data_IF_131955052168
#
_entry.id   IF_131955052168
#
_cell.length_a   1.000
_cell.length_b   1.000
_cell.length_c   1.000
_cell.angle_alpha   90.00
_cell.angle_beta   90.00
_cell.angle_gamma   90.00
#
_symmetry.space_group_name_H-M   'P 1'
#
loop_
_entity.id
_entity.type
_entity.pdbx_description
1 polymer ?
#
# COMPACT_ATOMS: atom_id res chain seq x y z
N UNK A 1 22.42 2.10 -0.37
CA UNK A 1 21.92 0.74 -1.29
C UNK A 1 22.52 -0.32 -0.83
N UNK A 2 21.19 -1.54 -0.81
CA UNK A 2 22.18 -2.85 -0.49
C UNK A 2 21.84 -3.46 -2.11
N UNK A 3 22.59 -4.51 -2.47
CA UNK A 3 22.75 -5.83 -3.37
C UNK A 3 23.35 -6.84 -2.81
N UNK A 4 23.13 -8.02 -3.60
CA UNK A 4 23.52 -9.23 -3.18
C UNK A 4 25.01 -9.25 -3.23
N UNK A 5 25.95 -8.16 -3.91
CA UNK A 5 26.77 -8.47 -4.37
C UNK A 5 27.87 -7.29 -3.36
N UNK A 6 27.07 -6.26 -2.88
CA UNK A 6 27.79 -4.94 -2.41
C UNK A 6 26.96 -4.21 -1.70
N UNK A 7 27.28 -3.24 -0.65
CA UNK A 7 26.94 -2.41 0.18
C UNK A 7 27.13 -0.95 -0.13
N UNK A 8 26.23 -0.09 -0.66
CA UNK A 8 26.90 1.71 -1.28
C UNK A 8 26.30 2.46 -0.15
N UNK A 9 27.10 3.42 0.43
CA UNK A 9 26.68 4.60 1.22
C UNK A 9 26.53 5.71 0.36
N UNK A 10 25.07 6.20 0.31
CA UNK A 10 25.56 7.42 -0.28
C UNK A 10 24.81 8.95 0.44
N UNK A 11 25.87 9.15 0.97
CA UNK A 11 25.75 10.37 1.95
C UNK A 11 25.59 11.84 1.29
N UNK A 12 24.82 12.31 2.07
CA UNK A 12 24.59 14.00 2.38
C UNK A 12 23.91 14.17 1.16
N UNK A 13 22.58 12.84 0.82
CA UNK A 13 20.85 12.60 -0.22
C UNK A 13 20.45 14.18 0.07
N UNK A 14 19.80 14.14 1.07
CA UNK A 14 19.19 15.65 1.51
C UNK A 14 19.56 15.62 2.97
N UNK A 15 18.91 17.43 3.26
CA UNK A 15 18.86 17.56 4.90
C UNK A 15 17.76 17.09 5.32
N UNK A 16 17.53 16.86 6.57
CA UNK A 16 16.13 15.79 6.85
C UNK A 16 14.88 17.13 7.28
N UNK A 17 15.19 18.24 7.57
CA UNK A 17 14.67 19.35 7.74
C UNK A 17 13.54 19.49 6.49
N UNK A 18 14.54 19.70 5.41
CA UNK A 18 14.19 19.94 3.87
C UNK A 18 13.04 19.22 3.72
N UNK A 19 13.38 17.70 3.41
CA UNK A 19 12.46 16.64 3.22
C UNK A 19 11.42 16.70 4.07
N UNK A 20 11.25 17.17 5.85
CA UNK A 20 10.46 17.43 6.02
C UNK A 20 9.21 18.03 5.76
N UNK A 21 9.99 19.30 5.59
CA UNK A 21 8.77 20.61 4.77
C UNK A 21 8.27 20.15 3.25
N UNK A 22 9.20 19.75 2.25
CA UNK A 22 8.53 18.91 1.34
C UNK A 22 7.04 18.33 1.88
N UNK A 23 7.25 17.11 2.77
CA UNK A 23 6.24 15.90 3.41
C UNK A 23 5.38 16.69 3.33
N UNK A 24 5.44 17.28 4.52
CA UNK A 24 4.63 18.59 5.25
C UNK A 24 3.44 19.09 3.92
N UNK A 25 4.17 19.91 3.07
CA UNK A 25 3.15 20.32 1.96
C UNK A 25 3.12 19.49 1.02
N UNK A 26 3.27 18.09 0.74
CA UNK A 26 2.75 17.25 -0.07
C UNK A 26 1.45 16.64 0.58
N UNK A 27 1.72 16.43 2.31
CA UNK A 27 0.56 16.29 2.92
C UNK A 27 -0.63 17.24 3.27
N UNK A 28 -0.43 18.33 3.39
CA UNK A 28 -1.54 19.51 2.88
C UNK A 28 -2.12 19.50 2.08
N UNK A 29 -1.97 18.43 0.54
CA UNK A 29 -2.45 18.75 -0.43
C UNK A 29 -2.88 17.38 -0.67
N UNK A 30 -2.86 16.46 0.20
CA UNK A 30 -3.83 14.97 0.13
C UNK A 30 -5.28 15.65 1.39
N UNK A 31 -4.42 16.38 2.56
CA UNK A 31 -5.94 16.39 3.49
C UNK A 31 -6.82 17.60 2.84
N UNK A 32 -6.35 18.22 1.76
CA UNK A 32 -6.99 19.09 1.25
C UNK A 32 -8.35 17.99 0.60
N UNK A 33 -8.28 16.69 -0.13
CA UNK A 33 -9.13 16.54 -1.15
C UNK A 33 -10.29 15.65 -0.03
N UNK A 34 -10.05 15.64 1.73
CA UNK A 34 -10.92 14.71 2.25
C UNK A 34 -11.95 16.23 3.01
N UNK A 35 -12.20 17.43 2.25
CA UNK A 35 -12.84 18.48 2.74
C UNK A 35 -14.39 18.79 1.37
N UNK A 36 -13.76 18.00 0.51
CA UNK A 36 -15.25 18.65 -0.53
C UNK A 36 -15.17 17.54 -1.71
N UNK A 37 -16.02 16.38 -1.81
CA UNK A 37 -16.21 15.80 -2.99
C UNK A 37 -16.90 16.66 -4.16
N UNK A 38 -17.53 17.89 -3.66
CA UNK A 38 -18.37 18.18 -5.21
C UNK A 38 -17.85 19.42 -5.41
N UNK A 39 -17.02 20.18 -4.79
CA UNK A 39 -16.10 21.12 -5.27
C UNK A 39 -14.80 21.26 -5.70
N UNK A 40 -14.39 19.88 -5.46
CA UNK A 40 -13.01 19.29 -6.04
C UNK A 40 -12.61 19.30 -7.45
N UNK A 41 -13.85 18.89 -8.35
CA UNK A 41 -13.62 19.04 -9.62
C UNK A 41 -13.55 20.23 -10.25
N UNK A 42 -13.69 21.47 -9.44
CA UNK A 42 -12.90 22.23 -10.14
C UNK A 42 -11.49 22.58 -9.67
N UNK A 43 -10.94 22.31 -8.91
CA UNK A 43 -9.61 22.42 -8.21
C UNK A 43 -8.82 21.61 -8.23
N UNK A 44 -9.15 19.99 -9.09
CA UNK A 44 -8.40 19.20 -9.09
C UNK A 44 -7.28 19.42 -9.64
N UNK A 45 -7.66 19.93 -11.22
CA UNK A 45 -6.61 20.35 -11.76
C UNK A 45 -5.13 20.58 -11.46
N UNK A 46 -5.48 22.20 -10.44
CA UNK A 46 -4.50 22.66 -9.73
C UNK A 46 -4.09 22.22 -8.40
N UNK A 47 -4.36 21.16 -7.47
CA UNK A 47 -4.37 20.38 -6.65
C UNK A 47 -3.41 19.13 -7.10
N UNK A 48 -3.89 18.78 -8.13
CA UNK A 48 -2.41 17.87 -8.92
C UNK A 48 -1.34 18.48 -9.42
N UNK A 49 -1.76 19.77 -10.12
CA UNK A 49 0.28 20.40 -10.39
C UNK A 49 0.73 20.67 -9.31
N UNK A 50 0.22 21.19 -7.82
CA UNK A 50 0.75 21.29 -6.66
C UNK A 50 1.61 20.31 -6.49
N UNK A 51 0.50 19.05 -6.12
CA UNK A 51 1.05 18.08 -5.37
C UNK A 51 2.04 17.09 -6.52
N UNK A 52 2.07 17.47 -8.09
CA UNK A 52 3.11 17.42 -8.65
C UNK A 52 4.60 17.95 -8.27
N UNK A 53 4.41 19.29 -7.81
CA UNK A 53 5.94 19.83 -7.56
C UNK A 53 6.25 19.18 -6.76
N UNK A 54 5.75 19.10 -5.30
CA UNK A 54 6.00 18.16 -4.43
C UNK A 54 6.82 17.45 -4.67
N UNK A 55 5.95 16.17 -5.59
CA UNK A 55 6.73 15.15 -5.88
C UNK A 55 8.00 15.08 -6.75
N UNK A 56 7.97 15.80 -7.41
CA UNK A 56 9.58 16.22 -8.46
C UNK A 56 10.47 16.68 -7.56
N UNK A 57 10.32 17.31 -6.56
CA UNK A 57 10.87 18.01 -5.44
C UNK A 57 11.72 16.87 -4.94
N UNK A 58 10.72 16.18 -4.17
CA UNK A 58 11.40 14.70 -3.55
C UNK A 58 12.02 13.51 -4.32
N UNK A 59 11.34 13.57 -5.49
CA UNK A 59 12.17 12.78 -6.88
C UNK A 59 13.31 13.41 -7.18
N UNK A 60 13.68 14.54 -7.02
CA UNK A 60 15.13 15.08 -7.81
C UNK A 60 16.21 14.95 -6.71
N UNK A 61 15.69 14.61 -5.14
CA UNK A 61 16.58 14.71 -3.85
C UNK A 61 16.81 13.17 -3.49
N UNK A 62 15.73 12.58 -3.90
CA UNK A 62 15.93 10.88 -3.17
C UNK A 62 16.22 10.11 -4.05
N UNK A 63 15.54 10.25 -5.68
CA UNK A 63 15.64 9.01 -6.57
C UNK A 63 16.54 9.59 -7.89
N UNK A 64 16.88 10.73 -7.95
CA UNK A 64 17.03 10.91 -9.12
C UNK A 64 19.32 10.86 -8.61
N UNK A 65 19.82 10.98 -7.37
CA UNK A 65 21.18 10.77 -7.47
C UNK A 65 21.42 9.42 -7.14
N UNK A 66 19.92 8.64 -6.93
CA UNK A 66 20.26 7.32 -6.96
C UNK A 66 20.03 6.36 -8.44
N UNK A 67 19.55 7.56 -9.68
CA UNK A 67 19.00 6.63 -10.95
C UNK A 67 19.85 5.75 -11.50
N UNK A 68 21.05 5.72 -11.78
CA UNK A 68 22.04 5.00 -12.07
C UNK A 68 22.42 3.75 -11.46
N UNK A 69 21.84 3.74 -10.37
CA UNK A 69 22.27 2.65 -9.58
C UNK A 69 21.33 1.50 -9.74
N UNK A 70 20.10 2.44 -9.74
CA UNK A 70 18.68 1.40 -10.09
C UNK A 70 18.31 1.52 -11.51
N UNK A 71 18.61 1.54 -12.43
CA UNK A 71 18.20 1.58 -13.71
C UNK A 71 17.85 0.82 -14.10
N UNK A 72 18.36 -0.71 -13.91
CA UNK A 72 17.94 -2.06 -14.60
C UNK A 72 17.71 -3.06 -13.60
N UNK A 73 17.32 -2.27 -12.25
CA UNK A 73 17.15 -3.04 -10.89
C UNK A 73 15.36 -2.68 -10.45
N UNK A 74 14.86 -3.69 -9.62
CA UNK A 74 13.63 -3.43 -9.12
C UNK A 74 13.74 -2.86 -7.72
N UNK A 75 13.64 -2.21 -7.40
CA UNK A 75 13.74 -0.75 -6.01
C UNK A 75 12.68 -1.52 -5.12
N UNK A 76 13.47 -2.22 -3.89
CA UNK A 76 12.84 -2.22 -2.87
C UNK A 76 12.80 -1.12 -1.54
N UNK A 77 12.19 -0.44 -1.16
CA UNK A 77 12.05 1.06 -0.27
C UNK A 77 12.12 -0.04 1.41
N UNK A 78 13.00 0.44 2.19
CA UNK A 78 12.58 0.22 3.10
C UNK A 78 12.74 1.64 4.10
N UNK A 79 11.68 1.99 4.15
CA UNK A 79 11.63 3.86 4.65
C UNK A 79 11.67 4.08 6.11
N UNK A 80 12.02 4.95 6.70
CA UNK A 80 12.05 4.99 8.02
C UNK A 80 11.37 6.79 8.71
N UNK A 81 11.53 7.14 9.25
CA UNK A 81 10.56 8.22 10.08
C UNK A 81 9.38 8.40 9.13
N UNK A 82 9.22 9.95 8.91
CA UNK A 82 8.45 10.53 7.82
C UNK A 82 8.40 10.27 6.18
N UNK A 83 9.37 9.28 5.98
CA UNK A 83 9.22 8.70 5.04
C UNK A 83 8.11 7.08 4.68
N UNK A 84 7.65 6.73 5.52
CA UNK A 84 6.79 5.97 5.78
C UNK A 84 5.30 6.25 4.87
N UNK A 85 5.59 8.06 4.91
CA UNK A 85 4.29 8.27 4.19
C UNK A 85 4.51 8.90 2.98
N UNK A 86 5.76 8.73 2.48
CA UNK A 86 6.16 8.85 1.14
C UNK A 86 5.33 7.85 -0.05
N UNK A 87 4.76 8.58 -0.83
CA UNK A 87 4.30 7.19 -2.25
C UNK A 87 5.13 7.67 -3.07
N UNK A 88 6.62 6.93 -2.71
CA UNK A 88 7.63 6.67 -3.62
C UNK A 88 7.26 6.24 -5.31
N UNK A 89 6.36 5.53 -5.17
CA UNK A 89 5.86 5.14 -6.83
C UNK A 89 5.22 6.18 -7.50
N UNK A 90 4.59 7.40 -6.39
CA UNK A 90 3.87 8.53 -7.42
C UNK A 90 5.19 9.50 -7.26
N UNK A 91 6.29 9.56 -7.37
CA UNK A 91 7.62 10.49 -7.44
C UNK A 91 7.75 10.81 -8.80
N UNK A 92 7.37 11.88 -8.96
CA UNK A 92 7.53 12.28 -10.91
C UNK A 92 8.88 12.74 -11.31
N UNK A 93 9.92 12.62 -12.49
CA UNK A 93 11.24 12.99 -12.74
C UNK A 93 10.69 14.31 -13.34
N UNK A 94 9.48 15.07 -14.04
CA UNK A 94 9.37 15.62 -14.61
C UNK A 94 8.16 15.64 -15.74
N UNK A 95 8.32 14.38 -16.44
CA UNK A 95 7.58 13.87 -17.42
C UNK A 95 6.86 12.58 -16.86
N UNK A 96 7.24 11.43 -15.99
CA UNK A 96 6.72 10.68 -15.93
C UNK A 96 6.92 9.80 -14.83
N UNK A 97 6.27 9.45 -14.02
CA UNK A 97 5.77 8.72 -12.59
C UNK A 97 6.85 7.83 -12.13
N UNK A 98 7.34 7.74 -11.36
CA UNK A 98 8.17 6.32 -11.12
C UNK A 98 7.78 4.82 -11.12
N UNK A 99 6.72 4.88 -10.98
CA UNK A 99 5.69 3.74 -11.22
C UNK A 99 5.38 3.55 -12.45
N UNK A 100 5.48 4.56 -13.92
CA UNK A 100 5.11 4.08 -15.01
C UNK A 100 6.53 3.24 -15.63
N UNK A 101 7.34 3.49 -15.09
CA UNK A 101 9.14 3.23 -15.28
C UNK A 101 9.19 1.58 -14.75
N UNK A 102 9.34 1.75 -13.26
CA UNK A 102 9.53 0.79 -12.27
C UNK A 102 8.51 0.22 -11.86
N UNK A 103 8.50 -1.35 -11.53
CA UNK A 103 8.24 -1.39 -10.30
C UNK A 103 8.08 -1.11 -9.02
N UNK A 104 8.19 -0.79 -7.78
CA UNK A 104 8.46 -1.13 -6.50
C UNK A 104 7.90 -1.20 -5.66
N UNK A 105 8.72 -1.99 -4.73
CA UNK A 105 8.16 -2.45 -3.55
C UNK A 105 8.95 -1.90 -2.23
N UNK A 106 8.05 -2.14 -1.18
CA UNK A 106 8.24 -1.85 0.22
C UNK A 106 8.85 -3.40 1.20
N UNK A 107 9.70 -2.87 2.40
CA UNK A 107 9.92 -3.81 3.35
C UNK A 107 10.15 -2.62 4.38
N UNK A 108 9.64 -3.88 5.49
CA UNK A 108 9.53 -3.05 6.73
C UNK A 108 11.10 -3.19 7.31
N UNK A 109 12.09 -4.24 6.68
CA UNK A 109 13.49 -4.11 7.27
C UNK A 109 13.91 -4.96 5.88
N UNK A 110 15.43 -5.04 6.66
CA UNK A 110 16.03 -6.03 5.22
C UNK A 110 15.80 -7.69 5.50
N UNK A 111 15.96 -7.77 7.34
CA UNK A 111 15.25 -9.19 7.27
C UNK A 111 14.22 -9.82 7.10
N UNK A 112 13.33 -8.87 7.00
CA UNK A 112 12.03 -9.25 6.29
C UNK A 112 12.09 -10.00 4.91
N UNK A 113 12.64 -8.58 4.36
CA UNK A 113 13.15 -8.52 3.02
C UNK A 113 13.27 -10.30 3.10
N UNK A 114 14.69 -10.63 3.44
CA UNK A 114 15.41 -12.03 3.09
C UNK A 114 15.08 -12.64 3.49
N UNK A 115 14.06 -13.14 4.35
CA UNK A 115 13.24 -13.89 4.81
C UNK A 115 12.17 -14.41 3.55
N UNK A 116 11.26 -13.05 2.91
CA UNK A 116 9.83 -13.25 2.27
C UNK A 116 10.61 -13.52 0.65
N UNK A 117 12.46 -13.31 0.44
CA UNK A 117 13.05 -13.91 -0.77
C UNK A 117 13.29 -15.15 -0.80
N UNK A 118 13.76 -15.48 0.53
CA UNK A 118 14.07 -17.19 0.99
C UNK A 118 12.44 -18.12 0.82
N UNK A 119 11.18 -17.39 0.81
CA UNK A 119 9.84 -18.18 0.74
C UNK A 119 9.90 -19.06 -0.89
N UNK A 120 9.69 -19.97 -1.13
CA UNK A 120 9.32 -20.31 -2.07
C UNK A 120 7.83 -19.78 -2.94
N UNK A 121 8.17 -19.28 -3.95
CA UNK A 121 6.94 -18.24 -5.12
C UNK A 121 6.07 -19.83 -5.20
N UNK A 122 4.64 -19.52 -4.59
CA UNK A 122 3.74 -19.99 -5.10
C UNK A 122 2.54 -19.22 -5.95
N UNK A 123 2.21 -20.10 -6.78
CA UNK A 123 1.30 -19.40 -7.97
C UNK A 123 -0.16 -19.20 -7.09
N UNK A 124 -0.84 -18.04 -7.33
CA UNK A 124 -1.83 -17.92 -6.69
C UNK A 124 -2.78 -18.48 -7.74
N UNK A 125 -3.69 -19.54 -7.26
CA UNK A 125 -4.67 -20.22 -7.96
C UNK A 125 -6.15 -19.84 -7.54
N UNK A 126 -6.56 -19.56 -6.59
CA UNK A 126 -7.37 -19.06 -6.15
C UNK A 126 -7.25 -17.96 -4.95
N UNK A 127 -8.57 -17.17 -4.78
CA UNK A 127 -8.77 -15.95 -4.17
C UNK A 127 -10.33 -16.22 -3.18
N UNK A 128 -10.12 -15.89 -2.17
CA UNK A 128 -11.18 -15.36 -0.76
C UNK A 128 -11.21 -13.68 -1.00
N UNK A 129 -12.41 -13.45 -1.49
CA UNK A 129 -12.58 -11.97 -1.79
C UNK A 129 -13.88 -11.79 -0.81
N UNK A 130 -13.41 -10.75 0.01
CA UNK A 130 -14.58 -10.17 1.51
C UNK A 130 -14.85 -8.71 1.16
N UNK A 131 -16.16 -8.24 0.73
CA UNK A 131 -16.35 -7.27 0.74
C UNK A 131 -17.17 -6.75 2.11
N UNK A 132 -17.23 -5.58 2.82
CA UNK A 132 -18.14 -5.06 3.51
C UNK A 132 -18.39 -3.32 3.46
N UNK A 133 -19.21 -3.29 2.38
CA UNK A 133 -19.81 -1.46 2.10
C UNK A 133 -20.36 -0.87 3.26
N UNK A 134 -20.36 0.41 3.40
CA UNK A 134 -21.01 1.29 4.10
C UNK A 134 -21.21 2.41 2.98
N UNK A 135 -21.92 3.86 3.56
CA UNK A 135 -22.33 4.69 2.94
C UNK A 135 -20.65 5.87 2.56
N UNK A 136 -19.46 5.15 2.99
CA UNK A 136 -18.53 5.89 2.94
C UNK A 136 -17.18 5.12 1.87
N UNK A 137 -17.32 3.97 1.48
CA UNK A 137 -16.89 2.79 0.52
C UNK A 137 -17.91 2.34 -0.17
N UNK A 138 -19.30 3.41 -1.24
CA UNK A 138 -19.81 2.36 -1.80
C UNK A 138 -19.07 1.45 -2.97
N UNK A 139 -18.05 1.76 -3.61
CA UNK A 139 -17.85 1.23 -4.70
C UNK A 139 -17.28 -0.27 -3.99
N UNK A 140 -17.28 -0.57 -3.02
CA UNK A 140 -16.21 -2.04 -2.50
C UNK A 140 -17.24 -3.33 -3.49
N UNK A 141 -18.84 -3.03 -4.17
CA UNK A 141 -19.27 -3.93 -4.26
C UNK A 141 -18.23 -4.30 -6.07
N UNK A 142 -18.48 -2.89 -6.94
CA UNK A 142 -17.71 -3.11 -7.71
C UNK A 142 -16.32 -3.45 -8.15
N UNK A 143 -15.13 -3.12 -6.84
CA UNK A 143 -14.38 -3.65 -6.58
C UNK A 143 -14.48 -5.25 -6.80
N UNK A 144 -14.86 -5.45 -5.60
CA UNK A 144 -15.38 -7.05 -5.78
C UNK A 144 -15.46 -7.86 -6.83
N UNK A 145 -16.08 -7.18 -8.12
CA UNK A 145 -16.92 -8.02 -8.80
C UNK A 145 -15.81 -7.93 -10.15
N UNK A 146 -15.05 -6.89 -9.84
CA UNK A 146 -13.47 -6.78 -11.02
C UNK A 146 -12.77 -7.62 -10.68
N UNK A 147 -12.72 -8.11 -9.21
CA UNK A 147 -11.54 -9.18 -9.19
C UNK A 147 -12.06 -10.57 -9.26
N UNK A 148 -13.52 -10.73 -9.48
CA UNK A 148 -14.16 -12.23 -9.82
C UNK A 148 -13.80 -12.47 -10.84
N UNK A 149 -13.61 -11.32 -12.22
CA UNK A 149 -13.17 -11.38 -12.88
C UNK A 149 -11.26 -12.16 -13.30
N UNK A 150 -10.39 -11.07 -12.78
CA UNK A 150 -9.09 -12.10 -12.49
C UNK A 150 -9.40 -13.14 -11.49
N UNK A 151 -10.19 -13.28 -11.18
CA UNK A 151 -9.72 -14.76 -9.84
C UNK A 151 -10.99 -16.10 -10.29
N UNK A 152 -10.82 -16.70 -11.45
CA UNK A 152 -11.97 -17.58 -11.65
C UNK A 152 -12.35 -18.52 -10.98
N UNK A 153 -11.31 -18.69 -10.31
CA UNK A 153 -11.49 -19.83 -8.52
C UNK A 153 -11.25 -19.01 -7.02
N UNK A 154 -12.73 -18.31 -7.08
CA UNK A 154 -13.08 -17.56 -5.83
C UNK A 154 -13.73 -18.29 -5.16
N UNK A 155 -13.90 -17.68 -3.66
CA UNK A 155 -15.29 -17.40 -3.27
C UNK A 155 -15.20 -16.08 -2.58
N UNK A 156 -16.28 -15.55 -3.25
CA UNK A 156 -16.77 -14.33 -2.36
C UNK A 156 -17.43 -14.26 -1.11
N UNK A 157 -17.63 -13.32 -0.57
CA UNK A 157 -18.10 -12.85 0.93
C UNK A 157 -18.44 -11.33 0.52
N UNK A 158 -19.72 -11.03 0.53
CA UNK A 158 -20.10 -9.76 0.66
C UNK A 158 -21.16 -9.09 1.40
N UNK A 159 -21.10 -8.21 2.07
CA UNK A 159 -22.45 -7.64 2.75
C UNK A 159 -22.66 -8.75 4.06
N UNK A 160 -23.41 -9.02 4.44
CA UNK A 160 -24.20 -10.27 5.78
C UNK A 160 -23.37 -11.23 6.02
N UNK A 161 -22.25 -11.70 4.48
CA UNK A 161 -21.85 -12.80 4.46
C UNK A 161 -20.39 -12.82 5.16
N UNK A 162 -19.81 -11.53 5.13
CA UNK A 162 -18.98 -11.03 5.42
C UNK A 162 -18.37 -10.96 6.72
N UNK A 163 -18.64 -12.03 7.59
CA UNK A 163 -18.16 -11.82 8.81
C UNK A 163 -16.84 -12.75 9.11
N UNK A 164 -16.82 -12.57 10.40
CA UNK A 164 -15.57 -13.14 10.95
C UNK A 164 -15.49 -14.89 11.28
N UNK A 165 -16.64 -15.50 11.54
CA UNK A 165 -17.20 -16.93 11.40
C UNK A 165 -17.07 -17.41 9.96
N UNK A 166 -17.32 -16.60 9.30
CA UNK A 166 -17.02 -17.72 7.39
C UNK A 166 -15.18 -16.76 7.41
N UNK A 167 -14.65 -15.66 7.31
CA UNK A 167 -13.52 -15.71 7.36
C UNK A 167 -12.51 -16.92 7.52
N UNK A 168 -12.18 -17.24 9.20
CA UNK A 168 -12.10 -18.21 9.62
C UNK A 168 -11.91 -19.44 9.39
N UNK A 169 -13.20 -19.51 8.46
CA UNK A 169 -13.86 -20.98 7.62
C UNK A 169 -12.62 -21.06 6.49
N UNK A 170 -12.89 -19.97 5.81
CA UNK A 170 -12.28 -20.00 4.44
C UNK A 170 -10.57 -19.18 4.23
N UNK A 171 -10.02 -18.73 5.51
CA UNK A 171 -8.61 -18.01 4.69
C UNK A 171 -7.51 -19.00 4.99
N UNK A 172 -7.58 -19.89 5.52
CA UNK A 172 -6.88 -20.79 5.18
C UNK A 172 -6.99 -22.02 3.73
N UNK A 173 -7.99 -21.59 3.05
CA UNK A 173 -8.30 -22.77 2.12
C UNK A 173 -7.85 -21.95 0.75
N UNK A 174 -7.41 -20.47 0.84
CA UNK A 174 -7.18 -19.65 -0.20
C UNK A 174 -5.75 -19.15 -0.65
N UNK A 175 -5.40 -19.06 -1.63
CA UNK A 175 -3.62 -18.92 -1.82
C UNK A 175 -3.47 -17.18 -1.47
N UNK A 176 -4.78 -15.80 -1.66
CA UNK A 176 -4.88 -15.42 -1.58
C UNK A 176 -6.03 -14.81 -0.53
N UNK A 177 -5.84 -13.95 -0.03
CA UNK A 177 -7.37 -12.92 0.84
C UNK A 177 -7.51 -11.70 0.33
N UNK A 178 -7.96 -10.75 -0.52
CA UNK A 178 -8.26 -9.82 -0.38
C UNK A 178 -9.71 -9.01 0.13
N UNK A 179 -9.96 -8.14 0.94
CA UNK A 179 -10.49 -7.33 2.05
C UNK A 179 -10.81 -6.39 1.32
N UNK A 180 -12.02 -5.63 1.32
CA UNK A 180 -12.53 -4.48 0.78
C UNK A 180 -13.62 -3.83 2.03
N UNK A 181 -13.38 -3.26 3.09
CA UNK A 181 -13.28 -2.63 4.24
C UNK A 181 -13.24 -1.71 4.99
N UNK A 182 -13.56 -1.09 5.96
CA UNK A 182 -13.21 0.05 6.67
C UNK A 182 -12.09 -0.36 7.64
N UNK A 183 -10.72 0.09 7.30
CA UNK A 183 -9.72 -0.14 8.46
C UNK A 183 -10.04 0.94 9.77
N UNK A 184 -9.44 0.33 10.90
CA UNK A 184 -8.77 1.22 11.95
C UNK A 184 -7.83 0.91 12.45
N UNK A 185 -6.73 2.14 12.22
CA UNK A 185 -5.60 2.25 12.88
C UNK A 185 -5.56 2.43 14.28
N UNK A 186 -4.77 1.64 14.95
CA UNK A 186 -4.49 2.04 16.75
C UNK A 186 -2.91 2.65 16.45
N UNK A 187 -2.76 3.35 16.85
CA UNK A 187 -0.86 3.56 16.85
C UNK A 187 -0.53 2.89 18.19
N UNK A 188 -1.36 3.21 19.08
CA UNK A 188 -0.64 3.14 20.78
C UNK A 188 -0.93 1.85 20.76
N UNK A 189 -1.50 1.01 19.95
CA UNK A 189 -1.75 -0.50 20.05
C UNK A 189 -1.70 -1.52 18.62
N UNK A 190 -0.87 -1.25 18.14
CA UNK A 190 -0.90 -1.95 16.47
C UNK A 190 -1.75 -3.03 16.17
N UNK A 191 -1.31 -4.39 17.69
CA UNK A 191 -1.51 -5.92 17.12
C UNK A 191 -3.56 -5.28 17.28
N UNK A 192 -4.21 -4.87 17.97
CA UNK A 192 -5.29 -4.27 18.02
C UNK A 192 -6.22 -2.80 16.71
N UNK A 193 -5.17 -3.06 15.94
CA UNK A 193 -5.61 -2.61 14.11
C UNK A 193 -6.39 -3.32 13.48
N UNK A 194 -7.74 -2.99 13.03
CA UNK A 194 -8.58 -3.81 12.62
C UNK A 194 -9.13 -3.76 11.22
N UNK A 195 -9.63 -4.46 10.91
CA UNK A 195 -10.68 -4.33 9.45
C UNK A 195 -11.88 -4.59 10.20
N UNK A 196 -13.37 -4.30 9.36
CA UNK A 196 -14.73 -4.00 10.03
C UNK A 196 -15.06 -4.94 9.06
N UNK A 197 -15.49 -5.81 9.96
CA UNK A 197 -16.87 -7.01 9.10
C UNK A 197 -18.22 -7.07 9.39
N UNK A 198 -19.17 -7.71 8.68
CA UNK A 198 -20.51 -7.44 9.07
C UNK A 198 -20.69 -7.76 10.77
N UNK A 199 -20.15 -8.50 11.21
CA UNK A 199 -20.37 -8.91 12.79
C UNK A 199 -19.64 -8.55 13.46
N UNK A 200 -18.01 -7.59 13.08
CA UNK A 200 -17.52 -7.53 13.76
C UNK A 200 -16.28 -6.65 13.55
N UNK A 201 -15.04 -6.76 14.36
CA UNK A 201 -13.57 -6.60 13.64
C UNK A 201 -12.60 -7.49 13.60
N UNK A 202 -12.02 -8.04 12.70
CA UNK A 202 -10.67 -9.01 12.25
C UNK A 202 -9.68 -7.76 12.65
N UNK A 203 -9.07 -8.36 13.77
CA UNK A 203 -7.65 -7.45 14.38
C UNK A 203 -6.38 -8.28 13.51
N UNK A 204 -5.33 -7.41 13.51
CA UNK A 204 -4.19 -7.92 13.22
C UNK A 204 -3.43 -9.14 13.62
N UNK A 205 -3.41 -9.32 15.09
CA UNK A 205 -3.69 -10.74 16.47
C UNK A 205 -4.67 -11.75 15.87
N UNK A 206 -5.75 -11.22 15.21
CA UNK A 206 -6.44 -12.58 14.33
C UNK A 206 -5.81 -12.71 13.04
N UNK A 207 -5.38 -12.38 12.42
CA UNK A 207 -4.73 -12.54 11.45
C UNK A 207 -3.16 -13.20 11.75
N UNK A 208 -2.33 -12.55 12.77
CA UNK A 208 -1.15 -13.39 12.78
C UNK A 208 -1.31 -14.47 13.68
N UNK A 209 -2.32 -15.44 14.16
CA UNK A 209 -3.15 -16.85 14.48
C UNK A 209 -2.96 -17.86 13.40
N UNK A 210 -3.38 -17.04 12.17
CA UNK A 210 -3.68 -18.30 11.19
C UNK A 210 -2.38 -19.01 10.60
N UNK A 211 -2.83 -20.31 10.42
CA UNK A 211 -1.47 -21.30 10.63
C UNK A 211 -0.90 -21.23 8.93
N UNK A 212 -2.09 -20.72 7.99
CA UNK A 212 -1.74 -20.42 6.79
C UNK A 212 -0.84 -19.74 6.11
N UNK A 213 0.30 -19.45 5.02
CA UNK A 213 0.81 -18.90 4.16
C UNK A 213 0.42 -18.03 3.27
N UNK A 214 -0.79 -17.59 3.68
CA UNK A 214 -1.94 -17.14 2.34
C UNK A 214 -1.51 -15.63 1.99
N UNK A 215 -1.45 -14.90 1.09
CA UNK A 215 -1.11 -13.54 1.07
C UNK A 215 -2.29 -12.52 1.00
N UNK A 216 -2.08 -11.61 1.86
CA UNK A 216 -3.22 -10.80 2.27
C UNK A 216 -3.15 -9.54 0.78
N UNK A 217 -4.23 -8.80 0.85
CA UNK A 217 -4.15 -8.02 -0.42
C UNK A 217 -5.57 -6.73 0.63
N UNK A 218 -5.35 -5.57 1.20
CA UNK A 218 -6.01 -4.55 1.03
C UNK A 218 -6.88 -3.32 0.29
N UNK A 219 -8.07 -3.17 0.51
CA UNK A 219 -7.93 -1.70 -0.18
C UNK A 219 -8.40 -0.77 0.87
#
# INVERSE_FOLDING_TARGET
>A
MVTKKNIRYVENLAQENEITQLLEGLHFQFETMRYGDERLGNFAAELKKRTNIYLQKLYQKLILPLEKFIKHRHPVIIPFGKLHYLPFHALIDGEHYLIEKKEVSYAASATVLQYCLEKPKRALENALLIGYADEKIPFVKEEIDKLKEIFPKHKSLFGKDATFANFKKYAESFDLIHLACHGQFRQDNPMFSALRLADGFLTVRDISELKSKCRFNYA
#
